data_IF_506478865018
#
_entry.id   IF_506478865018
#
_cell.length_a   1.000
_cell.length_b   1.000
_cell.length_c   1.000
_cell.angle_alpha   90.00
_cell.angle_beta   90.00
_cell.angle_gamma   90.00
#
_symmetry.space_group_name_H-M   'P 1'
#
loop_
_entity.id
_entity.type
_entity.pdbx_description
1 polymer ?
#
# COMPACT_ATOMS: atom_id res chain seq x y z
N UNK A 1 -60.91 -52.31 -67.31
CA UNK A 1 -61.52 -51.85 -66.49
C UNK A 1 -60.06 -52.22 -65.57
N UNK A 2 -58.98 -50.95 -65.36
CA UNK A 2 -58.85 -49.86 -65.54
C UNK A 2 -59.62 -48.88 -64.38
N UNK A 3 -59.26 -48.40 -63.31
CA UNK A 3 -58.90 -47.13 -62.61
C UNK A 3 -58.78 -47.66 -60.97
N UNK A 4 -58.28 -47.06 -60.12
CA UNK A 4 -56.91 -45.76 -60.64
C UNK A 4 -56.22 -46.23 -58.90
N UNK A 5 -55.38 -44.88 -59.27
CA UNK A 5 -54.59 -44.71 -58.35
C UNK A 5 -54.01 -44.90 -56.79
N UNK A 6 -52.41 -45.16 -57.37
CA UNK A 6 -51.43 -45.00 -56.23
C UNK A 6 -50.49 -44.19 -56.75
N UNK A 7 -50.32 -43.54 -55.87
CA UNK A 7 -49.25 -42.07 -55.53
C UNK A 7 -48.26 -42.22 -55.99
N UNK A 8 -46.98 -42.10 -56.97
CA UNK A 8 -45.80 -42.11 -56.96
C UNK A 8 -45.48 -41.04 -56.08
N UNK A 9 -45.11 -40.83 -54.66
CA UNK A 9 -44.77 -40.03 -53.70
C UNK A 9 -42.88 -40.12 -54.33
N UNK A 10 -42.44 -39.41 -55.28
CA UNK A 10 -41.33 -38.98 -55.40
C UNK A 10 -41.07 -38.19 -54.07
N UNK A 11 -40.04 -39.37 -53.23
CA UNK A 11 -39.23 -38.37 -52.03
C UNK A 11 -38.12 -37.36 -52.55
N UNK A 12 -38.96 -36.65 -51.84
CA UNK A 12 -38.11 -35.31 -51.48
C UNK A 12 -37.58 -35.14 -50.37
N UNK A 13 -36.14 -36.19 -50.92
CA UNK A 13 -35.18 -36.38 -49.82
C UNK A 13 -34.84 -34.58 -50.26
N UNK A 14 -34.89 -33.51 -49.16
CA UNK A 14 -34.65 -32.18 -48.95
C UNK A 14 -33.54 -32.40 -48.46
N UNK A 15 -32.36 -32.46 -49.10
CA UNK A 15 -30.91 -32.60 -49.12
C UNK A 15 -30.75 -31.10 -48.11
N UNK A 16 -30.62 -31.45 -46.67
CA UNK A 16 -30.18 -30.33 -46.12
C UNK A 16 -28.57 -30.22 -46.16
N UNK A 17 -28.49 -29.15 -46.49
CA UNK A 17 -26.81 -28.55 -46.34
C UNK A 17 -26.21 -28.78 -45.13
N UNK A 18 -25.18 -29.70 -45.45
CA UNK A 18 -24.37 -30.21 -44.51
C UNK A 18 -24.07 -29.12 -43.43
N UNK A 19 -24.68 -28.55 -42.07
CA UNK A 19 -24.25 -27.61 -41.27
C UNK A 19 -23.49 -27.80 -40.73
N UNK A 20 -22.41 -26.92 -41.30
CA UNK A 20 -21.09 -26.56 -41.14
C UNK A 20 -20.89 -26.57 -39.47
N UNK A 21 -20.73 -27.15 -38.47
CA UNK A 21 -20.39 -26.86 -37.11
C UNK A 21 -19.18 -25.74 -37.01
N UNK A 22 -19.99 -24.47 -37.31
CA UNK A 22 -18.38 -22.94 -37.24
C UNK A 22 -18.53 -23.65 -35.99
N UNK A 23 -17.09 -23.15 -35.18
CA UNK A 23 -16.48 -22.32 -33.91
C UNK A 23 -17.23 -21.21 -33.60
N UNK A 24 -18.15 -20.76 -34.26
CA UNK A 24 -18.49 -19.61 -33.94
C UNK A 24 -19.06 -18.91 -32.88
N UNK A 25 -19.67 -19.61 -32.19
CA UNK A 25 -20.31 -19.75 -31.20
C UNK A 25 -18.74 -19.68 -30.04
N UNK A 26 -18.00 -20.43 -30.03
CA UNK A 26 -16.78 -19.95 -29.27
C UNK A 26 -16.00 -19.03 -29.14
N UNK A 27 -15.94 -18.39 -30.64
CA UNK A 27 -15.33 -17.08 -31.01
C UNK A 27 -16.38 -15.97 -30.41
N UNK A 28 -17.66 -15.80 -30.29
CA UNK A 28 -18.57 -14.97 -29.68
C UNK A 28 -18.65 -15.03 -28.02
N UNK A 29 -18.27 -16.38 -27.55
CA UNK A 29 -17.96 -16.34 -26.12
C UNK A 29 -16.61 -16.34 -25.68
N UNK A 30 -15.91 -16.05 -26.61
CA UNK A 30 -14.33 -16.02 -26.22
C UNK A 30 -14.33 -14.38 -26.17
N UNK A 31 -15.24 -13.24 -27.40
CA UNK A 31 -14.97 -12.39 -27.64
C UNK A 31 -15.31 -11.02 -26.32
N UNK A 32 -16.66 -12.13 -26.10
CA UNK A 32 -17.27 -11.25 -24.83
C UNK A 32 -16.65 -11.50 -23.57
N UNK A 33 -15.96 -12.66 -23.30
CA UNK A 33 -15.46 -12.93 -21.98
C UNK A 33 -14.30 -11.91 -21.89
N UNK A 34 -13.62 -11.73 -22.67
CA UNK A 34 -12.43 -10.88 -22.89
C UNK A 34 -12.74 -9.22 -22.41
N UNK A 35 -13.31 -8.73 -22.86
CA UNK A 35 -14.51 -7.06 -21.91
C UNK A 35 -14.29 -7.52 -20.52
N UNK A 36 -15.47 -8.92 -20.41
CA UNK A 36 -16.06 -8.95 -19.31
C UNK A 36 -15.28 -9.09 -18.45
N UNK A 37 -13.50 -9.77 -18.62
CA UNK A 37 -12.75 -10.32 -17.43
C UNK A 37 -11.76 -9.04 -17.38
N UNK A 38 -11.68 -8.13 -18.25
CA UNK A 38 -11.16 -7.24 -18.57
C UNK A 38 -11.71 -6.30 -16.88
N UNK A 39 -13.12 -5.78 -16.91
CA UNK A 39 -13.65 -4.91 -16.30
C UNK A 39 -13.90 -6.04 -14.81
N UNK A 40 -14.10 -7.13 -14.49
CA UNK A 40 -13.89 -7.86 -13.72
C UNK A 40 -12.15 -7.91 -13.10
N UNK A 41 -11.25 -7.59 -13.60
CA UNK A 41 -10.29 -7.57 -13.51
C UNK A 41 -9.78 -6.07 -12.92
N UNK A 42 -9.98 -5.29 -13.82
CA UNK A 42 -9.62 -3.76 -12.67
C UNK A 42 -10.76 -2.80 -11.99
N UNK A 43 -12.56 -4.10 -11.70
CA UNK A 43 -12.75 -3.97 -10.20
C UNK A 43 -12.02 -5.00 -9.40
N UNK A 44 -11.61 -5.43 -9.32
CA UNK A 44 -10.28 -6.75 -8.20
C UNK A 44 -9.18 -5.20 -8.54
N UNK A 45 -8.43 -4.65 -9.06
CA UNK A 45 -7.66 -3.80 -9.19
C UNK A 45 -8.25 -2.32 -8.42
N UNK A 46 -9.15 -2.17 -8.59
CA UNK A 46 -9.78 -0.62 -7.63
C UNK A 46 -10.00 -1.53 -6.53
N UNK A 47 -10.40 -2.01 -6.10
CA UNK A 47 -10.99 -2.64 -4.48
C UNK A 47 -9.82 -2.73 -3.92
N UNK A 48 -8.45 -3.48 -4.59
CA UNK A 48 -6.97 -3.27 -3.74
C UNK A 48 -6.32 -2.44 -3.38
N UNK A 49 -6.85 -0.79 -4.25
CA UNK A 49 -6.29 0.59 -4.10
C UNK A 49 -7.44 1.16 -3.33
N UNK A 50 -8.50 1.13 -2.98
CA UNK A 50 -9.37 1.61 -2.28
C UNK A 50 -9.51 0.98 -0.72
N UNK A 51 -8.91 -0.47 -0.47
CA UNK A 51 -8.88 -1.00 0.73
C UNK A 51 -7.38 -0.61 1.33
N UNK A 52 -6.67 0.44 0.44
CA UNK A 52 -5.23 0.46 1.35
C UNK A 52 -4.75 1.55 2.61
N UNK A 53 -6.49 1.94 2.84
CA UNK A 53 -6.56 2.63 4.23
C UNK A 53 -7.03 1.75 5.19
N UNK A 54 -7.89 0.71 4.98
CA UNK A 54 -8.07 -0.11 6.48
C UNK A 54 -7.85 -1.80 6.28
N UNK A 55 -6.79 -1.63 7.51
CA UNK A 55 -6.42 -2.84 7.60
C UNK A 55 -7.18 -4.27 7.30
N UNK A 56 -6.76 -5.21 6.87
CA UNK A 56 -6.41 -6.66 6.63
C UNK A 56 -7.51 -7.03 5.09
N UNK A 57 -7.60 -5.66 4.21
CA UNK A 57 -8.38 -6.10 2.89
C UNK A 57 -7.07 -6.30 1.83
N UNK A 58 -6.41 -7.58 1.83
CA UNK A 58 -5.02 -7.95 1.64
C UNK A 58 -4.98 -7.77 0.23
N UNK A 59 -3.65 -7.39 -0.24
CA UNK A 59 -3.33 -8.05 -1.67
C UNK A 59 -3.44 -9.20 -2.03
N UNK A 60 -3.46 -10.51 -0.95
CA UNK A 60 -3.85 -11.88 -1.23
C UNK A 60 -5.12 -11.85 -2.00
N UNK A 61 -6.22 -10.80 -1.68
CA UNK A 61 -7.46 -11.02 -2.57
C UNK A 61 -7.17 -10.41 -3.62
N UNK A 62 -6.26 -9.67 -3.73
CA UNK A 62 -6.08 -8.85 -5.49
C UNK A 62 -5.75 -9.63 -6.01
N UNK A 63 -4.61 -10.40 -5.56
CA UNK A 63 -3.36 -11.55 -6.48
C UNK A 63 -4.57 -12.73 -6.71
N UNK A 64 -5.54 -13.60 -5.52
CA UNK A 64 -6.61 -14.94 -5.57
C UNK A 64 -7.52 -13.99 -6.89
N UNK A 65 -7.96 -12.85 -6.81
CA UNK A 65 -9.03 -12.43 -7.54
C UNK A 65 -8.31 -12.09 -9.27
N UNK A 66 -6.99 -11.69 -9.14
CA UNK A 66 -6.85 -11.20 -10.59
C UNK A 66 -5.80 -12.87 -11.29
N UNK A 67 -5.82 -13.88 -10.39
CA UNK A 67 -5.55 -15.05 -10.80
C UNK A 67 -6.72 -15.84 -11.51
N UNK A 68 -7.65 -16.05 -10.77
CA UNK A 68 -8.99 -16.66 -11.13
C UNK A 68 -9.45 -15.72 -12.42
N UNK A 69 -9.52 -14.61 -12.29
CA UNK A 69 -10.17 -13.50 -13.71
C UNK A 69 -9.37 -14.32 -14.99
N UNK A 70 -8.15 -14.36 -14.71
CA UNK A 70 -6.66 -14.88 -15.94
C UNK A 70 -7.17 -15.94 -16.26
N UNK A 71 -7.31 -17.38 -15.28
CA UNK A 71 -7.25 -18.52 -15.60
C UNK A 71 -8.95 -18.56 -16.59
N UNK A 72 -9.99 -18.01 -15.43
CA UNK A 72 -11.08 -18.35 -16.57
C UNK A 72 -10.82 -17.44 -17.52
N UNK A 73 -10.55 -16.51 -18.10
CA UNK A 73 -10.30 -15.69 -19.55
C UNK A 73 -9.50 -16.46 -20.49
N UNK A 74 -8.57 -16.90 -20.27
CA UNK A 74 -7.61 -17.54 -21.07
C UNK A 74 -7.93 -19.45 -21.06
N UNK A 75 -8.65 -19.66 -19.92
CA UNK A 75 -9.07 -21.12 -19.80
C UNK A 75 -10.77 -21.38 -20.82
N UNK A 76 -11.39 -20.54 -20.72
CA UNK A 76 -12.12 -20.86 -21.93
C UNK A 76 -11.64 -21.08 -23.16
N UNK A 77 -11.27 -20.18 -23.75
CA UNK A 77 -10.79 -19.76 -25.31
C UNK A 77 -9.94 -21.47 -25.53
N UNK A 78 -8.72 -21.61 -24.45
CA UNK A 78 -7.89 -22.96 -24.45
C UNK A 78 -8.94 -23.91 -24.50
N UNK A 79 -10.07 -24.06 -24.09
CA UNK A 79 -10.86 -25.19 -23.98
C UNK A 79 -11.36 -25.31 -25.35
N UNK A 80 -11.97 -24.53 -25.64
CA UNK A 80 -12.26 -24.23 -27.52
C UNK A 80 -11.40 -24.78 -28.26
N UNK A 81 -9.78 -23.99 -28.20
CA UNK A 81 -9.18 -24.66 -29.06
C UNK A 81 -8.72 -26.01 -29.10
N UNK A 82 -8.83 -26.62 -27.99
CA UNK A 82 -8.42 -27.68 -27.62
C UNK A 82 -9.70 -28.67 -28.47
N UNK A 83 -10.41 -28.56 -28.05
CA UNK A 83 -11.85 -29.21 -28.22
C UNK A 83 -12.32 -29.13 -29.67
N UNK A 84 -12.14 -27.79 -30.42
CA UNK A 84 -12.21 -27.83 -32.30
C UNK A 84 -11.16 -28.32 -32.77
N UNK A 85 -9.75 -28.63 -32.51
CA UNK A 85 -8.76 -29.58 -32.62
C UNK A 85 -9.15 -30.97 -32.94
N UNK A 86 -9.15 -31.49 -31.33
CA UNK A 86 -9.71 -32.73 -31.49
C UNK A 86 -11.05 -32.93 -32.44
N UNK A 87 -12.18 -32.31 -32.07
CA UNK A 87 -12.76 -32.49 -33.59
C UNK A 87 -12.31 -32.56 -35.01
N UNK A 88 -11.92 -31.64 -35.12
CA UNK A 88 -11.14 -31.92 -36.41
C UNK A 88 -10.22 -32.91 -36.94
N UNK A 89 -9.47 -33.73 -35.85
CA UNK A 89 -8.65 -35.00 -36.07
C UNK A 89 -9.80 -36.01 -36.14
N UNK A 90 -10.65 -35.50 -35.76
CA UNK A 90 -12.12 -36.86 -36.07
C UNK A 90 -12.80 -36.60 -37.47
N UNK A 91 -12.87 -35.37 -38.13
CA UNK A 91 -13.42 -34.93 -38.87
C UNK A 91 -12.92 -33.58 -39.57
N UNK A 92 -12.02 -33.82 -40.98
CA UNK A 92 -11.33 -33.41 -41.61
C UNK A 92 -12.23 -31.75 -42.14
N UNK A 93 -13.83 -31.91 -42.28
CA UNK A 93 -14.62 -30.97 -42.76
C UNK A 93 -15.41 -29.96 -42.00
N UNK A 94 -14.36 -29.32 -40.16
CA UNK A 94 -14.38 -28.47 -39.34
C UNK A 94 -13.30 -27.23 -40.16
N UNK A 95 -13.43 -26.47 -39.97
CA UNK A 95 -12.73 -24.99 -40.82
C UNK A 95 -11.87 -24.57 -39.45
N UNK A 96 -10.98 -23.90 -39.66
CA UNK A 96 -9.58 -23.91 -39.16
C UNK A 96 -10.36 -22.59 -38.23
N UNK A 97 -10.61 -21.71 -38.89
CA UNK A 97 -11.35 -20.41 -38.19
C UNK A 97 -11.77 -20.17 -36.80
N UNK A 98 -12.47 -20.97 -36.45
CA UNK A 98 -12.49 -21.50 -34.70
C UNK A 98 -11.03 -21.34 -34.01
N UNK A 99 -10.37 -22.46 -34.15
CA UNK A 99 -9.13 -23.13 -33.79
C UNK A 99 -8.39 -21.46 -33.49
N UNK A 100 -7.99 -20.90 -34.91
CA UNK A 100 -7.18 -19.66 -35.21
C UNK A 100 -7.98 -18.94 -34.19
N UNK A 101 -9.22 -18.21 -34.55
CA UNK A 101 -9.93 -16.97 -33.49
C UNK A 101 -9.33 -17.49 -31.73
N UNK A 102 -10.04 -18.92 -31.46
CA UNK A 102 -9.64 -19.45 -29.60
C UNK A 102 -8.21 -18.85 -29.93
N UNK A 103 -7.34 -19.28 -30.61
CA UNK A 103 -5.59 -19.19 -30.41
C UNK A 103 -5.14 -17.03 -30.20
N UNK A 104 -5.93 -16.68 -31.14
CA UNK A 104 -5.82 -14.97 -30.73
C UNK A 104 -6.54 -14.87 -29.60
N UNK A 105 -7.45 -15.02 -28.95
CA UNK A 105 -8.16 -15.04 -27.70
C UNK A 105 -7.00 -15.54 -26.25
N UNK A 106 -6.63 -16.76 -26.83
CA UNK A 106 -5.55 -16.95 -25.82
C UNK A 106 -4.37 -15.81 -25.50
N UNK A 107 -4.10 -15.74 -26.29
CA UNK A 107 -2.29 -14.70 -26.33
C UNK A 107 -3.11 -13.44 -26.17
N UNK A 108 -4.20 -12.68 -26.41
CA UNK A 108 -4.48 -11.72 -25.94
C UNK A 108 -4.99 -11.52 -24.63
N UNK A 109 -5.20 -12.68 -23.77
CA UNK A 109 -6.15 -12.78 -22.54
C UNK A 109 -4.41 -13.14 -21.64
N UNK A 110 -3.62 -13.80 -22.19
CA UNK A 110 -1.83 -14.18 -21.46
C UNK A 110 -1.28 -12.44 -21.79
N UNK A 111 -1.15 -12.30 -22.68
CA UNK A 111 -0.71 -11.00 -22.40
C UNK A 111 -1.26 -9.28 -21.76
N UNK A 112 -2.41 -9.35 -21.80
CA UNK A 112 -3.19 -8.10 -21.52
C UNK A 112 -3.32 -8.53 -19.98
N UNK A 113 -3.99 -9.63 -19.71
CA UNK A 113 -3.86 -10.38 -18.08
C UNK A 113 -3.17 -10.85 -17.39
N UNK A 114 -2.45 -11.89 -17.75
CA UNK A 114 -1.33 -12.55 -17.75
C UNK A 114 -0.09 -11.94 -17.38
N UNK A 115 0.50 -10.81 -17.82
CA UNK A 115 1.20 -9.99 -17.46
C UNK A 115 1.30 -9.22 -16.28
N UNK A 116 -0.05 -8.44 -16.03
CA UNK A 116 0.19 -7.44 -14.95
C UNK A 116 -0.26 -8.75 -13.53
N UNK A 117 -1.51 -10.08 -13.84
CA UNK A 117 -1.52 -10.64 -12.63
C UNK A 117 -0.12 -11.04 -12.41
N UNK A 118 0.93 -11.67 -13.06
CA UNK A 118 2.22 -11.72 -12.50
C UNK A 118 3.16 -10.96 -11.91
N UNK A 119 3.31 -9.73 -11.80
CA UNK A 119 3.61 -8.42 -11.17
C UNK A 119 2.66 -8.68 -9.94
N UNK A 120 1.37 -8.62 -10.01
CA UNK A 120 0.98 -8.74 -8.75
C UNK A 120 1.54 -9.60 -7.89
N UNK A 121 1.29 -10.87 -8.65
CA UNK A 121 2.09 -11.99 -7.88
C UNK A 121 3.27 -12.10 -7.38
N UNK A 122 4.29 -11.47 -8.15
CA UNK A 122 5.81 -11.06 -7.68
C UNK A 122 5.65 -9.94 -6.59
N UNK A 123 5.08 -9.00 -6.19
CA UNK A 123 4.73 -8.15 -5.16
C UNK A 123 4.46 -8.54 -3.89
N UNK A 124 3.57 -9.42 -4.09
CA UNK A 124 2.83 -10.65 -2.97
C UNK A 124 3.60 -11.68 -2.37
N UNK A 125 4.68 -12.29 -3.24
CA UNK A 125 5.90 -13.28 -2.70
C UNK A 125 6.88 -12.27 -1.93
N UNK A 126 7.28 -11.20 -2.37
CA UNK A 126 8.02 -10.61 -2.02
C UNK A 126 7.66 -9.78 -0.59
N UNK A 127 6.17 -9.40 -0.50
CA UNK A 127 5.65 -9.24 0.79
C UNK A 127 5.36 -10.38 1.84
N UNK A 128 5.33 -11.19 1.34
CA UNK A 128 5.34 -12.84 2.15
C UNK A 128 6.58 -13.22 2.86
N UNK A 129 7.46 -12.89 1.76
CA UNK A 129 8.98 -13.32 2.13
C UNK A 129 9.59 -12.18 3.41
N UNK A 130 9.02 -10.61 3.03
CA UNK A 130 8.86 -9.66 4.42
C UNK A 130 8.37 -10.00 5.21
N UNK A 131 7.04 -10.25 5.46
CA UNK A 131 6.36 -10.92 6.33
C UNK A 131 7.10 -12.13 7.75
N UNK A 132 7.61 -13.01 6.57
CA UNK A 132 8.20 -14.28 7.02
C UNK A 132 9.83 -14.14 7.77
N UNK A 133 10.39 -12.38 7.65
CA UNK A 133 11.19 -11.95 8.29
C UNK A 133 10.89 -11.73 10.16
N UNK A 134 12.20 -12.06 10.82
CA UNK A 134 11.79 -11.04 12.25
C UNK A 134 11.89 -10.09 12.39
N UNK A 135 11.15 -9.25 12.96
CA UNK A 135 11.60 -7.91 13.18
C UNK A 135 12.90 -7.80 13.38
N UNK A 136 13.46 -6.56 13.37
CA UNK A 136 15.02 -6.23 13.57
C UNK A 136 15.80 -5.75 14.93
N UNK A 137 16.62 -5.97 15.20
CA UNK A 137 17.49 -5.78 16.97
C UNK A 137 16.84 -4.21 16.85
N UNK A 138 16.69 -3.46 16.83
CA UNK A 138 16.15 -1.96 16.62
C UNK A 138 14.85 -2.20 17.05
N UNK A 139 14.19 -2.31 16.31
CA UNK A 139 12.71 -2.58 15.98
C UNK A 139 12.37 -3.31 17.59
N UNK A 140 12.99 -4.33 17.97
CA UNK A 140 12.58 -4.88 19.30
C UNK A 140 13.81 -4.40 20.38
N UNK A 141 14.83 -3.21 20.50
CA UNK A 141 15.09 -2.87 21.14
C UNK A 141 14.91 -2.56 22.34
N UNK A 142 13.68 -2.34 22.95
CA UNK A 142 13.32 -1.62 23.63
C UNK A 142 11.42 -1.83 24.18
N UNK A 143 10.97 -1.90 25.24
CA UNK A 143 9.76 -2.56 25.26
C UNK A 143 9.13 -1.15 25.49
N UNK A 144 7.83 -0.78 25.56
CA UNK A 144 6.80 0.27 24.99
C UNK A 144 6.91 1.13 26.57
N UNK A 145 7.31 0.87 27.80
CA UNK A 145 7.70 1.71 29.08
C UNK A 145 9.32 1.90 28.78
N UNK A 146 10.22 1.57 27.98
CA UNK A 146 11.54 1.80 28.19
C UNK A 146 11.83 3.13 27.04
N UNK A 147 10.62 2.77 26.08
CA UNK A 147 10.96 3.85 24.98
C UNK A 147 10.44 5.22 25.53
N UNK A 148 9.14 4.87 26.32
CA UNK A 148 8.64 6.30 26.69
C UNK A 148 9.33 6.74 27.78
N UNK A 149 10.40 6.39 28.55
CA UNK A 149 10.89 6.59 29.64
C UNK A 149 12.49 7.41 29.57
N UNK A 150 12.72 7.08 28.09
CA UNK A 150 14.30 7.24 27.50
C UNK A 150 13.59 8.00 26.95
N UNK A 151 12.68 8.26 26.19
CA UNK A 151 12.50 9.42 25.27
C UNK A 151 12.10 11.09 26.46
N UNK A 152 11.54 10.31 27.48
CA UNK A 152 11.59 11.33 28.60
C UNK A 152 12.69 12.04 28.83
N UNK A 153 13.37 11.03 29.26
CA UNK A 153 15.26 11.26 29.83
C UNK A 153 15.60 12.03 28.63
N UNK A 154 15.46 12.13 27.68
CA UNK A 154 16.56 13.24 26.37
C UNK A 154 15.76 14.10 26.34
N UNK A 155 14.40 14.35 26.15
CA UNK A 155 14.16 15.63 25.62
C UNK A 155 13.87 16.40 27.10
N UNK A 156 13.73 15.95 28.52
CA UNK A 156 14.02 16.28 29.34
C UNK A 156 15.35 17.12 29.95
N UNK A 157 16.23 16.65 29.31
CA UNK A 157 17.78 17.11 29.41
C UNK A 157 17.89 18.16 28.03
N UNK A 158 17.32 17.81 26.99
CA UNK A 158 17.68 18.90 25.80
C UNK A 158 16.49 20.55 26.58
N UNK A 159 15.70 20.18 27.04
CA UNK A 159 14.86 21.64 27.75
C UNK A 159 15.61 21.97 29.16
N UNK A 160 16.11 21.33 29.55
CA UNK A 160 17.48 22.05 30.75
C UNK A 160 18.64 22.18 30.20
N UNK A 161 18.84 22.00 28.93
CA UNK A 161 20.37 22.31 28.20
C UNK A 161 20.63 23.60 27.65
N UNK A 162 18.89 23.63 26.99
CA UNK A 162 18.46 25.03 26.57
C UNK A 162 18.11 25.91 27.42
N UNK A 163 18.07 25.64 28.63
CA UNK A 163 17.27 26.92 29.92
C UNK A 163 16.26 26.72 30.25
N UNK A 164 15.35 26.00 29.80
CA UNK A 164 14.38 25.71 30.03
C UNK A 164 14.00 25.33 31.04
N UNK A 165 12.79 25.01 32.05
CA UNK A 165 12.21 24.17 33.21
C UNK A 165 11.00 22.84 32.17
N UNK A 166 11.56 21.60 32.36
CA UNK A 166 10.97 20.90 31.88
C UNK A 166 9.45 20.80 32.74
N UNK A 167 9.37 21.04 33.90
CA UNK A 167 8.09 21.31 34.68
C UNK A 167 7.15 22.38 34.64
N UNK A 168 7.72 23.18 33.70
CA UNK A 168 6.95 24.72 33.46
C UNK A 168 6.52 24.72 31.89
N UNK A 169 6.65 23.64 31.00
CA UNK A 169 5.97 23.64 29.96
C UNK A 169 5.51 22.95 29.56
N UNK A 170 4.64 22.69 28.18
CA UNK A 170 3.75 22.01 27.73
C UNK A 170 4.76 20.95 27.22
N UNK A 171 4.00 19.89 27.25
CA UNK A 171 4.31 18.49 26.89
C UNK A 171 3.39 17.71 25.92
N UNK A 172 4.03 16.99 24.77
CA UNK A 172 2.60 16.51 24.31
C UNK A 172 3.49 15.19 23.25
N UNK A 173 2.35 14.58 24.10
CA UNK A 173 2.90 12.96 23.90
C UNK A 173 1.93 12.37 22.68
N UNK A 174 2.20 12.16 21.51
CA UNK A 174 1.68 10.90 20.43
C UNK A 174 2.35 10.25 20.05
N UNK A 175 1.77 8.73 20.39
CA UNK A 175 2.13 7.33 19.67
C UNK A 175 1.50 7.23 18.23
N UNK A 176 2.19 6.77 17.66
CA UNK A 176 1.68 6.70 16.02
C UNK A 176 1.59 5.18 15.46
N UNK A 177 0.66 4.30 15.34
CA UNK A 177 0.68 3.40 14.47
C UNK A 177 1.83 3.03 12.87
N UNK A 178 2.57 2.33 13.47
CA UNK A 178 3.17 2.27 12.24
C UNK A 178 3.85 0.58 11.34
N UNK A 179 4.29 0.68 10.38
CA UNK A 179 5.29 -0.57 9.85
C UNK A 179 6.31 -0.93 10.39
N UNK A 180 6.87 -1.97 10.88
CA UNK A 180 8.05 -2.49 10.95
C UNK A 180 8.44 -3.31 9.55
N UNK A 181 9.47 -3.41 9.84
CA UNK A 181 10.43 -4.12 8.52
C UNK A 181 9.77 -5.42 7.97
N UNK A 182 9.34 -6.02 8.92
CA UNK A 182 8.50 -7.25 8.69
C UNK A 182 6.86 -7.30 8.17
N UNK A 183 7.03 -5.92 7.77
CA UNK A 183 5.49 -5.20 8.12
C UNK A 183 4.49 -5.95 9.14
N UNK A 184 4.68 -6.27 10.35
CA UNK A 184 3.78 -6.32 11.51
C UNK A 184 3.72 -4.88 12.04
N UNK A 185 2.73 -4.41 12.39
CA UNK A 185 2.26 -3.49 12.97
C UNK A 185 2.72 -3.26 14.30
N UNK A 186 4.09 -2.09 14.61
CA UNK A 186 4.72 -1.42 15.56
C UNK A 186 4.37 -0.03 16.05
N UNK A 187 5.04 0.37 16.41
CA UNK A 187 4.33 2.09 17.35
C UNK A 187 5.94 3.00 17.28
N UNK A 188 5.50 4.21 16.82
CA UNK A 188 6.70 5.34 16.64
C UNK A 188 5.78 6.59 18.03
N UNK A 189 6.58 6.84 18.82
CA UNK A 189 6.89 7.76 19.71
C UNK A 189 7.43 9.00 19.28
N UNK A 190 6.51 10.10 19.29
CA UNK A 190 6.86 11.58 19.08
C UNK A 190 6.55 12.20 20.26
N UNK A 191 7.75 12.86 21.31
CA UNK A 191 7.45 13.82 22.19
C UNK A 191 7.61 14.98 22.22
N UNK A 192 6.83 15.83 22.54
CA UNK A 192 7.13 17.64 22.06
C UNK A 192 7.38 18.57 23.18
N UNK A 193 8.52 18.97 23.69
CA UNK A 193 7.95 20.35 24.52
C UNK A 193 8.32 21.49 24.03
N UNK A 194 7.27 22.22 24.61
CA UNK A 194 7.40 24.08 24.35
C UNK A 194 7.54 24.63 25.51
N UNK A 195 8.26 25.42 25.66
CA UNK A 195 8.25 26.14 26.84
C UNK A 195 8.44 27.93 26.67
N UNK A 196 8.09 28.57 27.52
CA UNK A 196 7.46 28.69 28.19
C UNK A 196 6.39 28.13 28.06
N UNK A 197 5.39 26.86 28.70
CA UNK A 197 3.94 26.53 28.41
C UNK A 197 3.27 28.02 28.59
N UNK A 198 2.62 27.65 26.84
CA UNK A 198 1.36 29.29 26.31
C UNK A 198 0.52 29.24 27.35
N UNK A 199 0.84 29.71 28.60
CA UNK A 199 -0.79 30.07 29.44
C UNK A 199 -0.97 31.43 29.16
N UNK A 200 -0.85 32.11 28.30
CA UNK A 200 -1.14 33.22 27.53
C UNK A 200 -1.24 33.50 26.18
N UNK A 201 -1.65 32.18 25.38
CA UNK A 201 -2.15 31.76 24.14
C UNK A 201 -3.35 32.52 24.26
N UNK A 202 -3.99 33.66 24.68
CA UNK A 202 -4.73 34.35 24.48
C UNK A 202 -5.20 33.63 22.60
N UNK A 203 -6.63 33.28 22.06
CA UNK A 203 -6.97 32.72 20.52
C UNK A 203 -6.86 33.49 19.98
N UNK A 204 -5.87 34.81 19.92
CA UNK A 204 -5.76 35.84 18.72
C UNK A 204 -4.31 35.24 18.24
N UNK A 205 -4.42 34.64 16.63
CA UNK A 205 -3.68 34.40 16.06
C UNK A 205 -2.39 35.35 15.84
N UNK A 206 -0.99 35.33 16.24
CA UNK A 206 0.06 35.92 15.63
C UNK A 206 0.56 36.65 14.56
N UNK A 207 0.73 37.68 14.05
CA UNK A 207 0.49 38.59 13.53
C UNK A 207 2.31 37.51 12.48
N UNK A 208 2.04 37.91 11.15
CA UNK A 208 3.68 37.16 10.56
C UNK A 208 4.82 38.68 11.10
N UNK A 209 4.49 39.53 11.56
CA UNK A 209 5.46 40.34 11.99
C UNK A 209 5.66 40.14 13.55
N UNK A 210 4.66 39.59 14.21
CA UNK A 210 5.11 39.42 16.10
C UNK A 210 6.13 38.23 15.89
N UNK A 211 5.79 37.06 14.82
CA UNK A 211 6.69 36.10 14.70
C UNK A 211 7.98 36.14 14.21
N UNK A 212 8.09 37.36 13.11
CA UNK A 212 9.35 37.98 12.38
C UNK A 212 10.23 38.48 13.75
N UNK A 213 9.68 39.29 14.45
CA UNK A 213 10.21 40.27 15.97
C UNK A 213 10.88 39.00 16.65
N UNK A 214 9.64 38.03 16.82
CA UNK A 214 10.43 37.17 17.98
C UNK A 214 11.66 36.08 17.46
N UNK A 215 11.80 35.77 16.26
CA UNK A 215 13.11 35.35 16.09
C UNK A 215 14.40 36.17 16.35
N UNK A 216 15.22 34.74 16.90
CA UNK A 216 16.77 35.31 17.70
C UNK A 216 17.51 35.26 16.43
N UNK A 217 18.64 36.27 15.93
CA UNK A 217 19.60 36.61 15.40
C UNK A 217 20.21 35.07 15.52
N UNK A 218 21.02 34.42 13.99
CA UNK A 218 21.44 32.77 14.37
C UNK A 218 22.10 32.65 14.91
N UNK A 219 23.59 33.63 15.47
CA UNK A 219 24.38 33.53 16.17
C UNK A 219 24.47 32.79 17.63
N UNK A 220 23.03 34.04 17.81
CA UNK A 220 22.34 33.98 19.06
C UNK A 220 21.59 32.47 19.37
N UNK A 221 20.71 32.18 18.42
CA UNK A 221 20.16 30.83 18.34
C UNK A 221 21.03 29.56 18.56
N UNK A 222 22.07 29.70 17.70
CA UNK A 222 23.28 28.60 17.47
C UNK A 222 23.88 28.34 18.65
N UNK A 223 24.15 29.79 19.74
CA UNK A 223 24.90 29.59 21.39
C UNK A 223 24.06 28.98 22.35
N UNK A 224 22.48 29.44 21.85
CA UNK A 224 21.50 28.51 22.75
C UNK A 224 21.35 27.65 22.52
N UNK A 225 21.08 26.77 21.14
CA UNK A 225 20.79 25.30 20.74
C UNK A 225 22.36 24.36 20.78
N UNK A 226 23.20 25.11 20.96
CA UNK A 226 24.65 24.06 21.01
C UNK A 226 24.67 23.14 22.08
N UNK A 227 24.43 23.43 22.98
CA UNK A 227 24.27 22.53 23.97
C UNK A 227 23.18 21.17 24.28
N UNK A 228 22.14 21.57 23.28
CA UNK A 228 20.84 20.66 22.82
C UNK A 228 21.47 19.81 21.90
N UNK A 229 22.25 20.24 21.37
CA UNK A 229 22.65 19.29 19.97
C UNK A 229 24.07 18.42 20.90
N UNK A 230 24.57 18.90 21.29
CA UNK A 230 25.27 17.70 22.44
C UNK A 230 24.79 16.49 23.17
N UNK A 231 23.11 17.11 23.63
CA UNK A 231 22.39 16.60 24.25
C UNK A 231 22.07 15.33 23.14
N UNK A 232 21.64 15.61 21.72
CA UNK A 232 21.48 14.64 20.65
C UNK A 232 22.53 14.05 20.47
N UNK A 233 23.41 14.33 20.42
CA UNK A 233 24.70 13.65 19.77
C UNK A 233 25.30 12.39 21.06
N UNK A 234 25.21 13.09 21.83
CA UNK A 234 25.52 12.29 23.43
C UNK A 234 24.18 10.70 23.18
N UNK A 235 22.65 11.22 22.37
CA UNK A 235 21.74 9.90 22.48
C UNK A 235 21.95 8.99 21.41
N UNK A 236 23.30 9.81 20.69
CA UNK A 236 23.56 9.18 19.11
C UNK A 236 23.01 9.58 18.16
N UNK A 237 21.83 10.28 18.20
CA UNK A 237 21.77 11.39 16.78
C UNK A 237 23.20 12.02 15.61
N UNK A 238 22.80 12.14 14.77
CA UNK A 238 23.76 13.11 13.85
C UNK A 238 23.43 14.06 13.33
N UNK A 239 24.42 14.89 13.08
CA UNK A 239 23.57 16.83 12.21
C UNK A 239 22.98 15.75 10.82
N UNK A 240 22.21 16.61 10.70
CA UNK A 240 21.04 16.90 9.46
C UNK A 240 20.70 18.47 8.52
N UNK A 241 20.10 18.45 8.06
CA UNK A 241 19.96 19.66 7.42
C UNK A 241 18.71 19.88 7.88
N UNK A 242 19.05 21.14 8.73
CA UNK A 242 17.52 21.52 9.76
C UNK A 242 16.30 21.22 9.16
N UNK A 243 15.49 21.47 7.56
CA UNK A 243 14.33 21.21 6.57
C UNK A 243 13.23 22.43 7.72
N UNK A 244 14.37 23.83 7.91
CA UNK A 244 12.83 24.56 8.70
C UNK A 244 12.94 24.56 10.24
N UNK A 245 13.61 23.72 10.54
CA UNK A 245 13.94 23.66 12.17
C UNK A 245 15.76 24.78 12.60
N UNK A 246 15.44 25.00 13.82
CA UNK A 246 17.05 25.52 13.67
C UNK A 246 17.92 24.80 14.17
N UNK A 247 17.79 23.08 14.51
CA UNK A 247 18.37 22.50 14.47
C UNK A 247 17.63 20.79 14.40
N UNK A 248 18.22 19.93 13.37
CA UNK A 248 17.64 18.77 12.98
C UNK A 248 18.80 17.58 13.23
N UNK A 249 18.75 16.89 13.88
CA UNK A 249 19.51 15.54 13.62
C UNK A 249 18.73 14.21 13.90
N UNK A 250 19.18 13.01 13.49
CA UNK A 250 18.50 11.95 12.83
C UNK A 250 19.34 10.81 13.42
N UNK A 251 18.85 9.67 13.63
CA UNK A 251 19.58 8.61 13.98
C UNK A 251 19.01 7.25 13.57
N UNK A 252 19.99 6.58 13.08
CA UNK A 252 19.68 4.66 12.12
C UNK A 252 20.02 3.92 13.87
N UNK A 253 19.22 3.94 14.77
CA UNK A 253 18.92 2.88 15.89
C UNK A 253 17.36 3.35 16.23
N UNK A 254 17.14 3.12 17.55
CA UNK A 254 15.88 2.92 18.30
C UNK A 254 15.36 4.59 17.96
N UNK A 255 16.02 6.01 18.59
CA UNK A 255 15.89 7.09 18.14
C UNK A 255 16.02 7.92 16.95
N UNK A 256 14.62 8.02 16.10
CA UNK A 256 15.15 8.49 14.57
C UNK A 256 15.61 9.73 14.59
N UNK A 257 14.32 10.72 15.33
CA UNK A 257 14.66 12.18 14.92
C UNK A 257 14.73 12.96 16.15
N UNK A 258 15.93 13.94 15.80
CA UNK A 258 15.36 14.91 16.86
C UNK A 258 15.24 16.61 16.54
N UNK A 259 14.92 17.45 17.21
CA UNK A 259 14.38 18.57 16.42
C UNK A 259 14.99 19.36 17.51
N UNK A 260 14.67 20.27 17.56
CA UNK A 260 15.02 21.63 18.20
C UNK A 260 14.73 23.46 17.42
N UNK A 261 14.08 23.91 18.33
CA UNK A 261 14.21 25.53 17.98
C UNK A 261 14.02 26.29 18.90
N UNK A 262 15.01 27.61 18.87
CA UNK A 262 14.53 28.67 19.70
C UNK A 262 14.22 30.37 19.42
N UNK A 263 13.28 31.03 19.85
CA UNK A 263 13.11 32.22 19.71
C UNK A 263 13.39 32.76 21.04
N UNK A 264 12.55 34.38 21.18
CA UNK A 264 13.58 35.21 22.07
C UNK A 264 12.63 34.92 23.44
N UNK A 265 11.76 33.94 23.30
CA UNK A 265 10.46 34.04 24.16
C UNK A 265 10.24 32.68 24.23
N UNK A 266 10.37 31.75 23.32
CA UNK A 266 10.31 30.23 23.54
C UNK A 266 11.01 29.22 23.28
N UNK A 267 10.84 27.83 23.31
CA UNK A 267 12.03 27.04 22.86
C UNK A 267 10.79 25.93 22.45
N UNK A 268 11.31 25.08 22.16
CA UNK A 268 10.52 23.76 21.23
C UNK A 268 12.12 22.64 21.20
N UNK A 269 11.61 21.32 21.26
CA UNK A 269 12.14 20.37 21.25
C UNK A 269 11.32 19.39 21.02
N UNK A 270 11.27 18.48 20.05
CA UNK A 270 10.40 17.65 19.53
C UNK A 270 11.57 16.20 18.96
N UNK A 271 10.99 14.67 19.69
CA UNK A 271 12.22 13.60 19.78
C UNK A 271 11.29 12.38 19.33
N UNK A 272 11.59 11.61 18.36
CA UNK A 272 10.83 10.58 17.92
C UNK A 272 11.88 9.61 17.48
N UNK A 273 11.07 8.49 17.87
CA UNK A 273 11.36 6.77 17.84
C UNK A 273 11.95 6.32 16.74
N UNK A 274 12.54 5.36 16.32
CA UNK A 274 12.07 4.58 15.23
C UNK A 274 10.59 3.84 15.59
N UNK A 275 9.99 3.33 14.46
CA UNK A 275 9.28 2.12 14.41
C UNK A 275 9.42 1.17 15.33
N UNK A 276 8.62 0.91 16.84
CA UNK A 276 9.17 -0.66 17.46
C UNK A 276 8.34 -1.23 18.10
N UNK A 277 8.70 -2.24 18.14
CA UNK A 277 7.90 -3.46 18.14
C UNK A 277 6.43 -3.33 19.35
N UNK A 278 5.17 -3.62 19.32
CA UNK A 278 4.58 -3.39 20.23
C UNK A 278 3.91 -1.87 20.80
N UNK A 279 3.37 -2.40 21.68
CA UNK A 279 2.62 -0.13 22.15
C UNK A 279 1.29 -0.35 21.37
N UNK A 280 0.73 0.77 21.84
CA UNK A 280 -0.96 1.02 21.69
C UNK A 280 -1.30 1.11 19.83
N UNK A 281 -0.63 1.21 19.46
CA UNK A 281 -0.64 2.08 17.84
C UNK A 281 -1.28 3.00 18.27
N UNK A 282 -2.00 3.33 16.96
CA UNK A 282 -3.25 4.00 16.33
C UNK A 282 -4.64 3.45 17.26
N UNK A 283 -4.58 3.54 18.53
CA UNK A 283 -5.71 3.66 18.84
C UNK A 283 -6.97 4.60 18.42
N UNK A 284 -7.30 4.40 17.25
CA UNK A 284 -8.94 4.89 16.95
C UNK A 284 -9.74 3.84 17.52
N UNK A 285 -10.37 4.07 18.56
CA UNK A 285 -11.61 3.71 18.91
C UNK A 285 -12.53 3.38 18.04
N UNK A 286 -12.29 1.88 17.32
CA UNK A 286 -13.71 0.89 16.86
C UNK A 286 -14.44 1.63 17.87
N UNK A 287 -15.77 2.42 17.28
CA UNK A 287 -17.20 2.61 18.31
C UNK A 287 -17.83 1.50 17.36
N UNK A 288 -18.09 0.87 18.52
CA UNK A 288 -19.08 -0.39 18.04
C UNK A 288 -20.14 -0.13 17.61
#
# INVERSE_FOLDING_TARGET
MVVGNGGSMVDDVAWSPPRRRNGIWWIVASGLLLPAGWIAWLLVALAGYNGAGNSTHTLSGQTGGSIVVTVVCAGVPLTGLVLLLVQRRRDRSVTLVGPIGCAVFVVLAAVTLGYPTTRVAQSWAAEEEQRAQPPTATETSRTPAQAERDLAAVGERAVRAMGGDPETGDVVQFPRGCSLSNLERGTEYTWRWSFPADADADDEPQTEADRKADLLPQDQAEARLAPVREVFLDAGLRDADPLGWDIRVVGDDWLAEGNAGVTRTSGDVMIETTCLAGGPGDEYEDDE
#
